data_IF_033640091159
#
_entry.id   IF_033640091159
#
_cell.length_a   1.000
_cell.length_b   1.000
_cell.length_c   1.000
_cell.angle_alpha   90.00
_cell.angle_beta   90.00
_cell.angle_gamma   90.00
#
_symmetry.space_group_name_H-M   'P 1'
#
loop_
_entity.id
_entity.type
_entity.pdbx_description
1 polymer ?
#
# COMPACT_ATOMS: atom_id res chain seq x y z
N UNK A 1 -8.66 -27.28 -2.20
CA UNK A 1 -8.93 -26.39 -1.27
C UNK A 1 -8.71 -26.87 0.06
N UNK A 2 -7.56 -26.75 1.10
CA UNK A 2 -6.83 -27.41 2.14
C UNK A 2 -7.95 -26.97 2.86
N UNK A 3 -8.46 -28.36 3.56
CA UNK A 3 -9.32 -28.36 4.85
C UNK A 3 -8.64 -28.77 6.28
N UNK A 4 -8.54 -27.57 6.78
CA UNK A 4 -7.69 -27.78 8.32
C UNK A 4 -8.07 -28.52 9.42
N UNK A 5 -9.26 -28.87 9.00
CA UNK A 5 -10.57 -29.01 9.96
C UNK A 5 -10.19 -30.48 10.07
N UNK A 6 -9.50 -31.40 8.64
CA UNK A 6 -9.28 -32.85 8.69
C UNK A 6 -7.88 -32.89 9.65
N UNK A 7 -6.77 -31.91 9.82
CA UNK A 7 -5.94 -31.98 10.53
C UNK A 7 -5.79 -32.25 12.03
N UNK A 8 -5.04 -33.16 12.73
CA UNK A 8 -4.99 -32.90 14.27
C UNK A 8 -4.55 -31.61 14.47
N UNK A 9 -5.08 -31.21 16.12
CA UNK A 9 -5.04 -29.55 16.58
C UNK A 9 -3.17 -29.55 16.72
N UNK A 10 -2.55 -30.42 16.91
CA UNK A 10 -0.63 -30.36 17.28
C UNK A 10 -0.04 -29.94 15.66
N UNK A 11 -0.93 -30.32 14.93
CA UNK A 11 -0.37 -29.77 13.36
C UNK A 11 -0.62 -28.01 13.02
N UNK A 12 -1.85 -28.20 13.30
CA UNK A 12 -2.51 -26.20 13.20
C UNK A 12 -1.61 -25.65 14.03
N UNK A 13 -1.46 -25.91 15.12
CA UNK A 13 -1.28 -25.16 16.27
C UNK A 13 0.60 -25.27 16.61
N UNK A 14 1.29 -25.95 16.02
CA UNK A 14 2.56 -26.36 15.70
C UNK A 14 2.83 -25.59 14.88
N UNK A 15 1.87 -25.35 13.39
CA UNK A 15 2.18 -24.17 12.40
C UNK A 15 1.69 -22.62 12.93
N UNK A 16 0.45 -22.45 13.60
CA UNK A 16 0.30 -21.00 13.92
C UNK A 16 1.47 -20.02 15.24
N UNK A 17 1.91 -21.15 15.81
CA UNK A 17 2.99 -20.94 16.90
C UNK A 17 3.97 -20.37 16.44
N UNK A 18 4.52 -21.54 15.18
CA UNK A 18 5.61 -20.97 14.88
C UNK A 18 6.23 -20.04 13.87
N UNK A 19 7.27 -19.01 13.27
CA UNK A 19 7.43 -18.17 12.17
C UNK A 19 7.22 -17.11 13.27
N UNK A 20 7.60 -16.13 12.34
CA UNK A 20 8.30 -14.55 12.89
C UNK A 20 6.75 -13.30 13.30
N UNK A 21 5.95 -14.15 13.16
CA UNK A 21 4.49 -13.13 13.74
C UNK A 21 4.17 -12.22 13.17
N UNK A 22 3.23 -11.21 13.08
CA UNK A 22 2.49 -9.95 12.67
C UNK A 22 3.24 -9.10 11.91
N UNK A 23 4.58 -8.98 12.74
CA UNK A 23 5.36 -7.83 12.85
C UNK A 23 5.95 -7.32 11.39
N UNK A 24 6.30 -8.46 10.18
CA UNK A 24 6.57 -8.30 8.92
C UNK A 24 5.56 -7.62 8.01
N UNK A 25 3.95 -7.89 8.61
CA UNK A 25 3.59 -7.34 7.86
C UNK A 25 2.96 -5.94 8.08
N UNK A 26 2.82 -5.83 9.58
CA UNK A 26 2.70 -4.21 10.08
C UNK A 26 3.53 -3.67 9.05
N UNK A 27 5.22 -3.83 9.81
CA UNK A 27 6.12 -3.59 8.96
C UNK A 27 5.72 -2.90 7.32
N UNK A 28 5.07 -3.94 6.49
CA UNK A 28 5.15 -3.49 5.24
C UNK A 28 3.73 -2.74 5.36
N UNK A 29 2.38 -2.67 6.13
CA UNK A 29 1.27 -1.90 6.03
C UNK A 29 2.25 -0.29 6.28
N UNK A 30 3.11 -0.20 6.76
CA UNK A 30 3.73 1.40 7.04
C UNK A 30 4.17 1.56 5.93
N UNK A 31 5.04 0.76 5.41
CA UNK A 31 6.27 1.21 3.95
C UNK A 31 4.79 1.21 3.16
N UNK A 32 3.94 0.82 2.64
CA UNK A 32 3.10 1.16 2.36
C UNK A 32 2.28 2.51 2.11
N UNK A 33 2.22 2.70 3.20
CA UNK A 33 1.36 4.50 3.68
C UNK A 33 2.44 5.37 3.08
N UNK A 34 3.66 5.15 3.77
CA UNK A 34 4.59 6.25 3.90
C UNK A 34 4.86 6.17 2.27
N UNK A 35 5.17 5.48 1.31
CA UNK A 35 5.35 5.31 -0.15
C UNK A 35 3.94 6.00 -0.65
N UNK A 36 2.62 5.57 -0.40
CA UNK A 36 1.32 6.88 -1.02
C UNK A 36 1.60 8.11 -0.35
N UNK A 37 1.91 8.45 1.04
CA UNK A 37 2.35 9.90 1.43
C UNK A 37 2.99 10.37 -0.09
N UNK A 38 4.35 10.01 -0.16
CA UNK A 38 5.67 10.30 -1.00
C UNK A 38 4.80 10.52 -2.38
N UNK A 39 4.04 9.92 -3.12
CA UNK A 39 3.33 9.88 -4.14
C UNK A 39 2.30 10.95 -4.14
N UNK A 40 1.68 11.20 -3.00
CA UNK A 40 1.08 12.70 -3.41
C UNK A 40 1.88 13.52 -3.02
N UNK A 41 2.95 13.54 -1.86
CA UNK A 41 3.62 14.77 -2.28
C UNK A 41 4.45 14.91 -3.50
N UNK A 42 4.63 13.93 -4.45
CA UNK A 42 4.98 14.39 -5.97
C UNK A 42 3.99 14.45 -7.22
N UNK A 43 3.09 14.09 -7.10
CA UNK A 43 1.89 14.23 -7.49
C UNK A 43 1.24 16.09 -7.10
N UNK A 44 1.37 16.66 -6.37
CA UNK A 44 1.53 17.65 -5.80
C UNK A 44 2.35 18.66 -6.37
N UNK A 45 3.69 18.28 -6.06
CA UNK A 45 4.86 19.39 -6.68
C UNK A 45 4.60 18.88 -8.16
N UNK A 46 4.76 18.02 -8.93
CA UNK A 46 4.51 17.77 -10.28
C UNK A 46 3.21 18.85 -10.52
N UNK A 47 1.92 18.50 -10.06
CA UNK A 47 1.10 19.91 -10.62
C UNK A 47 1.08 20.92 -10.22
N UNK A 48 1.76 21.24 -9.22
CA UNK A 48 2.67 22.76 -9.02
C UNK A 48 3.38 23.68 -10.15
N UNK A 49 4.46 22.47 -10.48
CA UNK A 49 5.21 23.12 -11.85
C UNK A 49 4.53 22.98 -12.96
N UNK A 50 3.36 22.35 -13.22
CA UNK A 50 2.91 22.04 -14.17
C UNK A 50 2.16 23.59 -14.76
N UNK A 51 1.52 23.91 -13.47
CA UNK A 51 0.31 24.80 -13.60
C UNK A 51 1.36 26.04 -13.55
N UNK A 52 2.62 26.45 -13.41
CA UNK A 52 3.13 27.45 -12.89
C UNK A 52 3.37 27.71 -14.64
N UNK A 53 3.94 26.75 -15.42
CA UNK A 53 4.17 26.33 -16.74
C UNK A 53 3.64 27.01 -17.61
N UNK A 54 2.17 26.41 -17.12
CA UNK A 54 0.66 26.99 -18.10
C UNK A 54 0.29 28.40 -17.63
N UNK A 55 0.84 29.06 -16.51
CA UNK A 55 0.16 30.22 -16.40
C UNK A 55 0.99 31.23 -16.01
N UNK A 56 2.46 31.53 -15.52
CA UNK A 56 2.74 32.62 -15.33
C UNK A 56 3.83 33.13 -16.02
N UNK A 57 4.65 32.39 -17.33
CA UNK A 57 5.29 33.48 -17.68
C UNK A 57 5.73 32.45 -19.45
N UNK A 58 5.43 31.20 -19.47
CA UNK A 58 5.60 30.47 -20.64
C UNK A 58 4.40 29.95 -21.73
N UNK A 59 3.96 31.68 -22.21
CA UNK A 59 2.46 30.80 -23.05
C UNK A 59 3.10 30.89 -24.32
N UNK A 60 2.00 30.12 -24.99
CA UNK A 60 1.68 29.36 -26.19
C UNK A 60 2.01 28.27 -26.48
N UNK A 61 1.65 27.44 -27.84
CA UNK A 61 1.31 26.25 -27.99
C UNK A 61 2.49 25.13 -27.01
N UNK A 62 3.73 25.05 -27.27
CA UNK A 62 4.57 24.58 -26.54
C UNK A 62 4.42 23.97 -25.01
N UNK A 63 3.91 25.36 -24.29
CA UNK A 63 3.85 25.19 -22.88
C UNK A 63 2.35 24.27 -22.58
N UNK A 64 1.43 24.62 -24.06
CA UNK A 64 0.13 23.71 -23.68
C UNK A 64 0.68 22.24 -23.88
N UNK A 65 1.57 22.04 -24.82
CA UNK A 65 1.67 20.74 -25.23
C UNK A 65 2.31 20.12 -24.13
N UNK A 66 3.35 20.79 -23.14
CA UNK A 66 4.45 20.27 -22.38
C UNK A 66 3.15 19.33 -21.03
N UNK A 67 2.45 20.72 -20.79
CA UNK A 67 1.19 20.40 -19.50
C UNK A 67 0.62 19.41 -19.92
N UNK A 68 -0.45 19.32 -21.11
CA UNK A 68 -1.00 17.96 -21.69
C UNK A 68 -0.17 16.55 -21.67
N UNK A 69 1.22 16.79 -22.19
CA UNK A 69 2.34 15.65 -21.77
C UNK A 69 2.37 15.53 -20.41
N UNK A 70 2.41 16.07 -19.63
CA UNK A 70 3.09 15.88 -18.09
C UNK A 70 1.74 15.64 -17.50
N UNK A 71 0.44 15.46 -17.73
CA UNK A 71 -1.13 15.61 -17.10
C UNK A 71 -1.44 13.67 -16.85
N UNK A 72 -0.71 12.57 -17.59
CA UNK A 72 -1.15 11.62 -17.41
C UNK A 72 -0.20 10.93 -15.81
N UNK A 73 0.94 11.43 -16.36
CA UNK A 73 1.97 11.34 -14.94
C UNK A 73 1.58 11.24 -13.97
N UNK A 74 0.85 12.50 -13.82
CA UNK A 74 0.35 13.50 -12.41
C UNK A 74 -0.64 12.30 -11.94
N UNK A 75 -2.17 12.23 -12.94
CA UNK A 75 -2.68 11.11 -12.60
C UNK A 75 -2.23 9.74 -12.13
N UNK A 76 -1.37 9.30 -12.67
CA UNK A 76 -0.55 8.21 -12.37
C UNK A 76 -0.26 8.00 -11.13
N UNK A 77 0.79 9.25 -10.67
CA UNK A 77 1.22 9.52 -9.42
C UNK A 77 -0.22 9.61 -8.36
N UNK A 78 -1.30 10.05 -8.65
CA UNK A 78 -2.31 10.40 -7.66
C UNK A 78 -2.97 8.95 -7.34
N UNK A 79 -3.53 8.10 -8.50
CA UNK A 79 -4.10 7.02 -8.31
C UNK A 79 -3.18 5.86 -8.39
N UNK A 80 -2.05 5.64 -8.25
CA UNK A 80 -1.36 5.09 -7.44
C UNK A 80 -0.88 5.12 -5.77
N UNK A 81 -0.86 6.25 -5.88
CA UNK A 81 -0.90 6.69 -4.11
C UNK A 81 -2.32 6.15 -3.62
N UNK A 82 -3.39 6.14 -3.98
CA UNK A 82 -4.81 5.77 -3.43
C UNK A 82 -4.78 4.45 -3.54
N UNK A 83 -3.71 3.20 -4.32
CA UNK A 83 -3.56 2.13 -4.54
C UNK A 83 -2.50 1.27 -3.67
N UNK A 84 -1.79 2.24 -3.37
CA UNK A 84 -0.61 1.92 -2.47
C UNK A 84 -1.02 2.00 -0.79
N UNK A 85 -1.94 3.11 -0.45
CA UNK A 85 -2.89 3.49 0.66
C UNK A 85 -3.70 1.47 0.74
N UNK A 86 -4.35 1.39 -0.24
CA UNK A 86 -5.13 0.13 0.05
C UNK A 86 -4.79 -0.97 0.43
N UNK A 87 -2.86 -1.16 -0.49
CA UNK A 87 -2.37 -2.31 0.29
C UNK A 87 -1.64 -1.88 1.49
N UNK A 88 -1.92 -0.85 2.36
CA UNK A 88 -0.94 -0.77 3.30
C UNK A 88 -2.44 -1.10 4.37
N UNK A 89 -3.51 -0.47 3.76
CA UNK A 89 -5.15 -1.46 4.97
C UNK A 89 -5.26 -2.54 4.53
N UNK A 90 -4.73 -3.44 3.87
CA UNK A 90 -4.77 -4.88 3.37
C UNK A 90 -3.93 -5.66 4.37
N UNK A 91 -2.50 -5.05 4.44
CA UNK A 91 -1.63 -5.56 4.96
C UNK A 91 -1.91 -5.38 6.83
N UNK A 92 -2.39 -4.41 7.41
CA UNK A 92 -2.99 -4.42 8.68
C UNK A 92 -4.03 -5.17 8.88
N UNK A 93 -5.32 -5.40 7.63
CA UNK A 93 -5.88 -6.61 7.91
C UNK A 93 -5.33 -7.55 7.89
N UNK A 94 -4.34 -8.10 7.24
CA UNK A 94 -3.73 -9.38 7.66
C UNK A 94 -3.49 -9.94 8.57
N UNK A 95 -2.44 -8.50 8.90
CA UNK A 95 -2.03 -9.21 10.74
C UNK A 95 -2.85 -8.96 11.50
N UNK A 96 -3.91 -8.17 11.56
CA UNK A 96 -5.04 -8.44 12.74
C UNK A 96 -6.01 -9.70 12.57
N UNK A 97 -6.17 -10.43 11.39
CA UNK A 97 -6.43 -11.78 10.97
C UNK A 97 -5.60 -12.81 11.50
N UNK A 98 -4.37 -12.85 11.31
CA UNK A 98 -3.33 -13.88 12.15
C UNK A 98 -3.44 -13.07 13.41
N UNK A 99 -3.13 -12.31 13.84
CA UNK A 99 -3.61 -12.09 16.03
C UNK A 99 -4.94 -12.57 16.31
N UNK A 100 -5.94 -12.87 15.66
CA UNK A 100 -7.07 -13.49 15.64
C UNK A 100 -7.10 -14.80 15.78
N UNK A 101 -6.68 -15.22 14.75
CA UNK A 101 -6.46 -16.62 14.48
C UNK A 101 -5.42 -17.19 15.53
N UNK A 102 -4.21 -16.87 15.76
CA UNK A 102 -3.21 -17.02 16.94
C UNK A 102 -3.64 -16.88 18.14
N UNK A 103 -4.64 -15.92 18.62
CA UNK A 103 -5.70 -15.97 20.06
C UNK A 103 -6.34 -17.24 19.81
N UNK A 104 -6.95 -17.36 19.22
CA UNK A 104 -7.98 -18.28 19.26
C UNK A 104 -7.37 -20.24 18.63
N UNK A 105 -6.05 -20.16 18.76
CA UNK A 105 -5.49 -21.59 18.37
C UNK A 105 -5.05 -21.77 19.76
N UNK A 106 -5.33 -23.07 20.19
CA UNK A 106 -4.50 -23.98 21.53
C UNK A 106 -3.38 -23.81 21.16
N UNK A 107 -2.66 -23.34 23.02
CA UNK A 107 -1.23 -23.64 22.70
C UNK A 107 -0.52 -24.72 22.50
N UNK A 108 0.80 -25.09 21.73
CA UNK A 108 0.97 -26.43 22.24
C UNK A 108 1.81 -26.65 23.37
N UNK A 109 1.38 -28.34 23.55
CA UNK A 109 1.70 -28.51 24.97
C UNK A 109 3.23 -28.76 24.91
#
# INVERSE_FOLDING_TARGET
MIDFAALPPEINSARMYSGPGSTPMLAAAAAWNAMAAEMRVAAASYGSVVSELASESWFGPSSVSMSAAAAPYVEWLSATAVQAEQVGTQANAAAAAYESAFSMTVPPA
#
